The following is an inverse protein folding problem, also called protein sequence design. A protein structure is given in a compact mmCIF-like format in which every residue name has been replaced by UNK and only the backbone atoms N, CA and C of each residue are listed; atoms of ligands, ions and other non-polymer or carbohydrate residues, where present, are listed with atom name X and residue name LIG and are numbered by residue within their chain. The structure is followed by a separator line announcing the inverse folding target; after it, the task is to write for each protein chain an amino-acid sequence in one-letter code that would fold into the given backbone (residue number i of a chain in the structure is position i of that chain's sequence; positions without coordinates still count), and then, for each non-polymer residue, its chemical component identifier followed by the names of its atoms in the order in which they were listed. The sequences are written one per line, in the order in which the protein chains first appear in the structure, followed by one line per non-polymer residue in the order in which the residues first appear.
data_IF_347318486172
#
_entry.id   IF_347318486172
#
_cell.length_a   1.000
_cell.length_b   1.000
_cell.length_c   1.000
_cell.angle_alpha   90.00
_cell.angle_beta   90.00
_cell.angle_gamma   90.00
#
_symmetry.space_group_name_H-M   'P 1'
#
loop_
_entity.id
_entity.type
_entity.pdbx_description
1 polymer ?
#
# COMPACT_ATOMS: atom_id res chain seq x y z
N UNK A 1 -18.88 -48.64 25.94
CA UNK A 1 -18.95 -47.85 24.83
C UNK A 1 -19.89 -47.70 23.17
N UNK A 2 -20.96 -47.28 22.91
CA UNK A 2 -21.61 -47.49 21.69
C UNK A 2 -20.56 -47.37 20.36
N UNK A 3 -20.09 -48.72 19.71
CA UNK A 3 -19.41 -48.13 18.40
C UNK A 3 -20.34 -48.30 17.26
N UNK A 4 -20.46 -47.30 16.25
CA UNK A 4 -21.45 -47.08 15.29
C UNK A 4 -20.29 -47.89 13.75
N UNK A 5 -21.34 -48.51 13.21
CA UNK A 5 -20.73 -48.96 12.35
C UNK A 5 -21.08 -48.19 11.35
N UNK A 6 -22.60 -47.75 10.86
CA UNK A 6 -22.88 -47.11 10.12
C UNK A 6 -24.34 -46.32 10.33
N UNK A 7 -24.80 -44.93 9.45
CA UNK A 7 -26.00 -44.86 10.17
C UNK A 7 -26.91 -44.45 8.63
N UNK A 8 -28.13 -44.79 8.90
CA UNK A 8 -28.87 -44.48 7.36
C UNK A 8 -29.48 -43.23 7.16
N UNK A 9 -29.97 -42.16 6.77
CA UNK A 9 -30.60 -40.90 7.03
C UNK A 9 -31.23 -40.71 5.71
N UNK A 10 -32.11 -40.75 5.05
CA UNK A 10 -32.79 -40.45 3.79
C UNK A 10 -32.55 -41.14 2.66
N UNK A 11 -32.48 -42.74 3.32
CA UNK A 11 -31.70 -43.31 2.12
C UNK A 11 -30.34 -43.52 1.61
N UNK A 12 -29.66 -42.67 2.30
CA UNK A 12 -27.97 -42.47 1.89
C UNK A 12 -27.50 -43.24 3.50
N UNK A 13 -26.71 -44.64 3.19
CA UNK A 13 -25.70 -44.87 4.67
C UNK A 13 -24.16 -44.13 4.09
N UNK A 14 -24.42 -43.31 5.53
CA UNK A 14 -22.74 -42.75 6.56
C UNK A 14 -22.00 -44.09 6.95
N UNK A 15 -20.97 -44.22 6.52
CA UNK A 15 -19.81 -44.85 6.71
C UNK A 15 -19.36 -44.19 8.51
N UNK A 16 -18.86 -44.83 9.39
CA UNK A 16 -18.61 -44.41 10.52
C UNK A 16 -17.23 -43.11 9.89
N UNK A 17 -16.36 -43.55 9.08
CA UNK A 17 -15.14 -43.37 8.39
C UNK A 17 -16.01 -41.16 7.76
N UNK A 18 -16.62 -41.31 7.56
CA UNK A 18 -17.37 -40.41 6.81
C UNK A 18 -18.14 -39.39 7.83
N UNK A 19 -18.36 -39.67 9.20
CA UNK A 19 -19.45 -39.19 9.71
C UNK A 19 -17.87 -38.75 11.08
N UNK A 20 -16.46 -39.21 10.79
CA UNK A 20 -15.61 -39.02 11.90
C UNK A 20 -15.02 -37.52 11.11
N UNK A 21 -15.46 -36.73 10.85
CA UNK A 21 -14.67 -35.77 10.82
C UNK A 21 -13.96 -34.64 11.65
N UNK A 22 -12.85 -34.37 11.31
CA UNK A 22 -11.63 -33.94 11.75
C UNK A 22 -12.23 -32.00 11.75
N UNK A 23 -12.66 -31.29 12.72
CA UNK A 23 -13.41 -30.26 12.47
C UNK A 23 -11.98 -29.02 12.56
N UNK A 24 -10.28 -29.21 12.97
CA UNK A 24 -9.95 -28.50 12.97
C UNK A 24 -9.01 -28.59 11.51
N UNK A 25 -9.12 -29.74 10.79
CA UNK A 25 -8.44 -30.04 9.80
C UNK A 25 -9.66 -29.49 8.45
N UNK A 26 -11.02 -29.21 8.45
CA UNK A 26 -11.63 -28.83 7.61
C UNK A 26 -11.43 -26.33 7.93
N UNK A 27 -11.78 -26.71 9.34
CA UNK A 27 -11.55 -25.13 9.26
C UNK A 27 -9.92 -24.75 8.29
N UNK A 28 -8.78 -25.81 8.73
CA UNK A 28 -7.86 -25.19 7.94
C UNK A 28 -7.72 -24.86 6.49
N UNK A 29 -8.84 -25.97 6.03
CA UNK A 29 -8.99 -25.95 4.58
C UNK A 29 -9.52 -24.98 4.03
N UNK A 30 -10.74 -24.47 5.13
CA UNK A 30 -10.94 -23.43 4.46
C UNK A 30 -10.44 -22.33 4.56
N UNK A 31 -9.76 -21.96 5.12
CA UNK A 31 -8.80 -21.34 5.73
C UNK A 31 -7.85 -21.00 4.25
N UNK A 32 -7.19 -22.00 3.71
CA UNK A 32 -6.11 -21.77 2.69
C UNK A 32 -7.39 -21.57 1.28
N UNK A 33 -8.45 -22.36 1.55
CA UNK A 33 -8.74 -22.02 -0.18
C UNK A 33 -9.50 -20.22 -0.23
N UNK A 34 -10.02 -19.81 1.30
CA UNK A 34 -10.17 -18.56 1.06
C UNK A 34 -8.74 -17.79 0.45
N UNK A 35 -7.48 -17.87 1.25
CA UNK A 35 -6.40 -17.50 0.64
C UNK A 35 -6.05 -17.59 -0.38
N UNK A 36 -6.15 -18.65 -1.26
CA UNK A 36 -5.89 -19.04 -2.64
C UNK A 36 -6.79 -18.16 -3.47
N UNK A 37 -8.29 -18.29 -3.06
CA UNK A 37 -9.07 -17.43 -3.95
C UNK A 37 -8.93 -15.71 -4.16
N UNK A 38 -8.24 -15.69 -2.62
CA UNK A 38 -7.69 -13.92 -2.33
C UNK A 38 -6.54 -13.78 -3.24
N UNK A 39 -5.52 -14.95 -3.25
CA UNK A 39 -4.10 -14.58 -4.52
C UNK A 39 -4.85 -14.35 -6.10
N UNK A 40 -5.89 -15.77 -6.18
CA UNK A 40 -6.28 -15.64 -7.64
C UNK A 40 -6.85 -14.47 -8.08
N UNK A 41 -8.01 -14.15 -7.18
CA UNK A 41 -8.71 -12.53 -7.84
C UNK A 41 -7.32 -11.62 -8.00
N UNK A 42 -6.41 -11.44 -6.35
CA UNK A 42 -5.49 -10.30 -6.77
C UNK A 42 -4.88 -10.70 -8.47
N UNK A 43 -3.99 -11.84 -8.64
CA UNK A 43 -3.21 -12.43 -9.43
C UNK A 43 -3.91 -11.99 -10.76
N UNK A 44 -5.35 -11.73 -11.04
CA UNK A 44 -6.16 -11.63 -12.37
C UNK A 44 -6.44 -10.40 -12.54
N UNK A 45 -6.14 -9.25 -11.84
CA UNK A 45 -6.56 -7.72 -11.48
C UNK A 45 -8.07 -7.94 -11.49
N UNK A 46 -9.16 -9.28 -10.54
CA UNK A 46 -10.42 -8.68 -10.00
C UNK A 46 -10.27 -7.76 -9.16
N UNK A 47 -10.78 -6.49 -9.64
CA UNK A 47 -11.51 -5.67 -8.29
C UNK A 47 -12.35 -5.65 -7.44
N UNK A 48 -12.50 -5.91 -6.18
CA UNK A 48 -13.63 -6.18 -5.81
C UNK A 48 -13.58 -5.10 -4.08
N UNK A 49 -14.39 -5.37 -3.42
CA UNK A 49 -14.25 -4.59 -1.87
C UNK A 49 -12.67 -5.71 -1.21
N UNK A 50 -12.56 -6.45 -0.93
CA UNK A 50 -11.51 -7.52 -0.67
C UNK A 50 -10.10 -7.42 -1.34
N UNK A 51 -10.02 -7.54 -2.60
CA UNK A 51 -9.41 -6.77 -3.20
C UNK A 51 -8.47 -5.59 -3.51
N UNK A 52 -9.18 -4.82 -3.74
CA UNK A 52 -9.39 -3.14 -3.67
C UNK A 52 -7.73 -2.53 -3.40
N UNK A 53 -7.89 -2.51 -1.75
CA UNK A 53 -6.97 -2.06 -1.11
C UNK A 53 -5.57 -2.90 -0.97
N UNK A 54 -5.32 -4.13 -1.17
CA UNK A 54 -4.08 -5.13 -1.16
C UNK A 54 -3.76 -4.56 -2.90
N UNK A 55 -4.57 -4.42 -3.81
CA UNK A 55 -3.98 -4.51 -5.17
C UNK A 55 -3.19 -2.93 -4.86
N UNK A 56 -3.89 -2.02 -4.57
CA UNK A 56 -3.56 -0.45 -4.52
C UNK A 56 -1.84 -0.27 -3.98
N UNK A 57 -2.17 -1.44 -2.84
CA UNK A 57 -0.56 -1.15 -2.02
C UNK A 57 0.70 -2.17 -2.62
N UNK A 58 -0.17 -2.94 -3.22
CA UNK A 58 0.71 -4.10 -4.36
C UNK A 58 1.26 -3.42 -5.38
N UNK A 59 0.66 -2.31 -6.11
CA UNK A 59 0.90 -1.62 -7.32
C UNK A 59 2.10 -0.28 -7.12
N UNK A 60 1.75 0.14 -5.75
CA UNK A 60 2.82 1.42 -5.37
C UNK A 60 4.00 0.68 -4.28
N UNK A 61 3.98 -0.55 -4.19
CA UNK A 61 5.26 -1.27 -3.49
C UNK A 61 6.30 -1.92 -5.01
N UNK A 62 5.47 -2.38 -6.16
CA UNK A 62 5.83 -2.50 -7.17
C UNK A 62 6.41 -1.46 -8.13
N UNK A 63 5.79 -0.55 -8.03
CA UNK A 63 5.93 0.94 -8.71
C UNK A 63 7.45 1.78 -7.88
N UNK A 64 7.25 1.26 -6.38
CA UNK A 64 8.51 1.66 -5.64
C UNK A 64 10.10 0.53 -6.09
N UNK A 65 9.46 -0.63 -6.14
CA UNK A 65 10.79 -1.46 -6.32
C UNK A 65 11.39 -1.34 -7.77
N UNK A 66 10.11 -1.36 -9.03
CA UNK A 66 10.55 -1.12 -10.70
C UNK A 66 11.86 0.68 -10.10
N UNK A 67 11.20 1.93 -9.68
CA UNK A 67 12.19 3.17 -9.36
C UNK A 67 13.25 2.73 -8.47
N UNK A 68 13.26 2.03 -7.62
CA UNK A 68 14.41 1.95 -6.83
C UNK A 68 15.71 1.12 -8.08
N UNK A 69 15.49 0.19 -8.54
CA UNK A 69 15.96 -0.85 -9.49
C UNK A 69 16.40 -0.05 -10.67
N UNK A 70 15.90 1.14 -11.26
CA UNK A 70 16.28 1.50 -12.50
C UNK A 70 17.02 2.72 -11.60
N UNK A 71 16.76 3.46 -10.81
CA UNK A 71 17.37 4.46 -10.20
C UNK A 71 16.82 5.68 -10.68
N UNK A 72 15.67 5.32 -11.01
CA UNK A 72 14.44 6.33 -10.98
C UNK A 72 14.20 7.11 -9.59
N UNK A 73 14.65 8.94 -9.40
CA UNK A 73 14.46 9.77 -8.54
C UNK A 73 12.79 10.16 -8.40
N UNK A 74 12.29 9.20 -7.63
CA UNK A 74 10.53 9.52 -6.98
C UNK A 74 10.84 9.97 -5.96
N UNK A 75 9.78 10.16 -5.28
CA UNK A 75 9.62 11.18 -3.09
C UNK A 75 9.93 10.01 -2.68
N UNK A 76 9.00 8.83 -3.17
CA UNK A 76 8.91 8.14 -1.93
C UNK A 76 10.34 6.67 -1.41
N UNK A 77 11.04 7.17 -2.87
CA UNK A 77 12.29 6.12 -3.05
C UNK A 77 13.70 7.03 -3.07
N UNK A 78 13.58 8.29 -2.76
CA UNK A 78 14.75 9.06 -3.19
C UNK A 78 16.02 8.59 -2.26
N UNK A 79 15.55 8.38 -1.27
CA UNK A 79 16.67 8.38 -0.51
C UNK A 79 17.64 7.15 0.06
N UNK A 80 16.81 5.99 -0.62
CA UNK A 80 17.30 4.26 -0.96
C UNK A 80 17.87 4.94 -1.98
N UNK A 81 17.68 5.37 -2.96
CA UNK A 81 18.64 5.32 -4.20
C UNK A 81 20.16 6.38 -4.21
N UNK A 82 19.39 7.27 -3.30
CA UNK A 82 21.16 7.91 -3.22
C UNK A 82 21.55 7.42 -2.37
N UNK A 83 21.21 6.78 -1.42
CA UNK A 83 22.05 5.85 0.02
C UNK A 83 22.76 4.65 -1.22
N UNK A 84 22.27 4.09 -2.29
CA UNK A 84 22.50 2.92 -2.93
C UNK A 84 24.17 3.99 -3.48
N UNK A 85 23.80 5.06 -4.33
CA UNK A 85 24.83 5.42 -5.02
C UNK A 85 25.58 5.51 -4.52
N UNK A 86 25.84 6.13 -3.15
CA UNK A 86 26.91 6.56 -2.07
C UNK A 86 27.91 5.37 -1.55
N UNK A 87 26.68 4.72 -1.39
CA UNK A 87 27.96 2.89 -1.37
C UNK A 87 28.20 2.73 -2.54
N UNK A 88 27.64 2.63 -3.46
CA UNK A 88 28.47 2.03 -5.15
C UNK A 88 30.03 2.63 -4.98
N UNK A 89 29.76 4.32 -5.38
CA UNK A 89 30.97 4.94 -4.91
C UNK A 89 31.70 4.69 -4.21
N UNK A 90 31.39 4.59 -2.68
CA UNK A 90 32.25 4.07 -1.90
C UNK A 90 33.04 2.91 -2.40
N UNK A 91 32.31 1.97 -3.08
CA UNK A 91 32.46 0.87 -3.34
C UNK A 91 33.90 0.75 -4.08
N UNK A 92 33.24 1.69 -4.88
CA UNK A 92 34.41 1.84 -6.42
C UNK A 92 35.26 2.27 -5.91
N UNK A 93 35.21 3.25 -4.94
CA UNK A 93 36.53 4.07 -4.32
C UNK A 93 37.75 2.53 -3.45
N UNK A 94 37.67 1.87 -2.95
CA UNK A 94 38.08 1.11 -2.15
C UNK A 94 38.62 0.16 -3.27
N UNK A 95 37.85 0.03 -4.54
CA UNK A 95 38.44 -1.09 -5.54
C UNK A 95 39.78 -0.53 -6.59
N UNK A 96 39.21 0.90 -6.82
CA UNK A 96 40.38 1.57 -7.54
C UNK A 96 41.68 2.16 -7.38
N UNK A 97 41.02 2.16 -5.93
CA UNK A 97 42.36 3.39 -4.80
C UNK A 97 42.37 4.71 -5.12
N UNK A 98 43.49 5.70 -4.36
CA UNK A 98 43.39 6.90 -4.54
C UNK A 98 43.73 7.53 -5.52
N UNK A 99 42.92 7.43 -6.35
CA UNK A 99 43.42 8.35 -7.80
C UNK A 99 43.35 9.48 -7.39
N UNK A 100 44.34 10.29 -8.10
CA UNK A 100 44.05 11.61 -7.74
C UNK A 100 43.13 12.58 -8.07
N UNK A 101 42.14 13.38 -6.98
CA UNK A 101 41.60 14.10 -7.57
C UNK A 101 41.92 15.46 -8.20
N UNK A 102 41.81 15.28 -9.35
CA UNK A 102 42.06 16.30 -10.53
C UNK A 102 40.81 17.09 -11.04
N UNK A 103 40.63 18.15 -10.51
CA UNK A 103 39.13 19.04 -10.94
C UNK A 103 38.17 18.88 -10.38
N UNK A 104 37.83 19.08 -9.18
CA UNK A 104 36.21 19.67 -8.56
C UNK A 104 36.14 20.78 -9.07
N UNK A 105 35.83 21.16 -10.18
CA UNK A 105 35.18 22.67 -10.07
C UNK A 105 33.83 22.76 -9.41
N UNK A 106 33.83 23.28 -8.23
CA UNK A 106 33.05 23.75 -7.12
C UNK A 106 32.02 24.97 -7.84
N UNK A 107 31.11 24.45 -8.69
CA UNK A 107 29.77 25.04 -8.72
C UNK A 107 29.42 25.25 -7.24
N UNK A 108 29.81 26.36 -6.84
CA UNK A 108 28.62 27.02 -5.80
C UNK A 108 27.20 27.93 -6.36
N UNK A 109 26.13 26.86 -6.02
CA UNK A 109 24.73 27.06 -6.02
C UNK A 109 24.78 28.25 -4.91
N UNK A 110 24.88 29.36 -5.48
CA UNK A 110 24.21 30.06 -3.98
C UNK A 110 22.49 30.47 -3.68
N UNK A 111 22.73 30.30 -2.22
CA UNK A 111 21.03 29.69 -1.81
C UNK A 111 20.69 31.29 -1.69
N UNK A 112 19.95 31.70 -2.32
CA UNK A 112 18.98 32.75 -2.32
C UNK A 112 17.59 32.54 -1.92
N UNK A 113 17.22 32.09 -0.74
CA UNK A 113 16.34 32.40 -0.07
C UNK A 113 16.18 34.14 -0.27
N UNK A 114 14.46 33.91 -1.03
CA UNK A 114 13.49 35.16 -1.03
C UNK A 114 12.55 35.02 -0.35
N UNK A 115 12.45 34.47 1.14
CA UNK A 115 10.49 34.82 1.56
C UNK A 115 9.72 36.56 1.27
N UNK A 116 8.76 35.93 1.51
CA UNK A 116 7.35 36.38 1.42
C UNK A 116 7.36 38.36 1.72
N UNK A 117 6.97 38.72 0.98
CA UNK A 117 6.25 40.28 1.07
C UNK A 117 4.80 40.37 0.09
N UNK A 118 3.76 39.83 0.66
CA UNK A 118 2.29 40.34 -0.10
C UNK A 118 1.72 41.45 0.34
N UNK A 119 0.39 41.23 -0.76
CA UNK A 119 -0.74 42.47 -0.28
C UNK A 119 -0.78 43.92 -0.03
N UNK A 120 -1.23 44.72 -1.24
CA UNK A 120 -2.81 45.02 -1.04
C UNK A 120 -2.69 45.79 -2.25
N UNK A 121 -3.99 45.79 -2.99
CA UNK A 121 -4.69 47.35 -3.77
C UNK A 121 -6.19 46.18 -3.81
N UNK A 122 -6.87 46.28 -3.25
CA UNK A 122 -8.38 46.11 -3.04
C UNK A 122 -8.87 47.41 -3.69
N UNK A 123 -10.27 47.00 -5.04
CA UNK A 123 -11.37 47.90 -4.94
C UNK A 123 -12.48 47.09 -5.63
N UNK A 124 -13.77 47.48 -5.46
CA UNK A 124 -14.32 46.97 -4.22
C UNK A 124 -15.80 46.56 -4.38
N UNK A 125 -16.16 45.98 -3.62
CA UNK A 125 -17.76 45.34 -3.32
C UNK A 125 -18.74 46.43 -3.60
N UNK A 126 -20.16 46.77 -3.19
CA UNK A 126 -20.42 45.31 -2.63
C UNK A 126 -22.75 45.29 -2.82
N UNK A 127 -23.04 44.68 -2.47
CA UNK A 127 -24.39 44.84 -1.81
C UNK A 127 -25.32 43.15 -1.87
N UNK A 128 -25.00 42.45 0.13
CA UNK A 128 -25.41 42.50 0.65
C UNK A 128 -27.03 41.60 0.99
N UNK A 129 -26.69 41.20 2.15
CA UNK A 129 -27.80 40.69 2.99
C UNK A 129 -28.76 39.31 2.67
N UNK A 130 -28.30 38.23 3.28
CA UNK A 130 -28.78 38.91 4.89
C UNK A 130 -30.19 37.97 5.09
N UNK A 131 -30.54 36.97 6.26
CA UNK A 131 -29.91 36.24 7.52
C UNK A 131 -31.35 35.57 8.28
N UNK A 132 -30.65 34.77 9.10
CA UNK A 132 -30.99 34.41 10.16
C UNK A 132 -32.40 32.90 10.10
N UNK A 133 -31.06 31.86 10.79
CA UNK A 133 -31.33 31.54 12.08
C UNK A 133 -33.10 31.52 12.25
N UNK A 134 -33.66 30.28 12.58
CA UNK A 134 -34.21 30.12 14.08
C UNK A 134 -34.71 28.15 14.36
N UNK A 135 -34.26 28.29 15.80
CA UNK A 135 -34.17 26.68 15.72
C UNK A 135 -36.27 26.99 16.59
N UNK A 136 -36.89 25.52 16.03
CA UNK A 136 -37.94 25.02 17.18
C UNK A 136 -38.45 23.62 17.02
N UNK A 137 -38.33 22.77 17.50
CA UNK A 137 -39.87 22.20 18.01
C UNK A 137 -40.93 22.26 17.10
N UNK A 138 -41.80 21.06 16.73
CA UNK A 138 -42.75 20.46 17.37
C UNK A 138 -42.94 19.06 16.77
N UNK A 139 -43.98 18.45 17.65
CA UNK A 139 -44.49 17.17 17.62
C UNK A 139 -45.07 16.80 16.09
N UNK A 140 -45.37 15.65 15.45
CA UNK A 140 -46.54 14.91 15.79
C UNK A 140 -46.32 13.41 15.26
#
# INVERSE_FOLDING_TARGET
GLNLVAALEDGTIFMRSELDVDSDELIAQIKSLHIDALKLAVGTGLINKETAEIMIRNAEMNAMKLAYSQGILADKVKELVLSKADAEASALKEKVGNVPAEDQKEDKVEETESKEAGETAESETPQEEESSSDNQSDKE
#
